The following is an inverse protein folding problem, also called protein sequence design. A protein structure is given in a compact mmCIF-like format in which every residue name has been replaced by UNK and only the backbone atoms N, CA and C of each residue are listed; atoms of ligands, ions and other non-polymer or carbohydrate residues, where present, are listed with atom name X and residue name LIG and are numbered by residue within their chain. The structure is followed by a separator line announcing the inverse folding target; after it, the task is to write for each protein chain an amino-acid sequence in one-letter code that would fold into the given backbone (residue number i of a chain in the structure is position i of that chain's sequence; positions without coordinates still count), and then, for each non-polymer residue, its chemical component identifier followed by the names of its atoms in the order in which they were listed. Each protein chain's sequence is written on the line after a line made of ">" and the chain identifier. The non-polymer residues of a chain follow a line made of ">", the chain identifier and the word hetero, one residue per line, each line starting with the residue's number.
data_IF_465037932680
#
_entry.id   IF_465037932680
#
_cell.length_a   1.000
_cell.length_b   1.000
_cell.length_c   1.000
_cell.angle_alpha   90.00
_cell.angle_beta   90.00
_cell.angle_gamma   90.00
#
_symmetry.space_group_name_H-M   'P 1'
#
loop_
_entity.id
_entity.type
_entity.pdbx_description
1 polymer ?
#
# COMPACT_ATOMS: atom_id res chain seq x y z
N UNK A 1 53.59 -7.28 -52.84
CA UNK A 1 52.21 -7.64 -52.19
C UNK A 1 52.17 -6.98 -50.99
N UNK A 2 51.12 -5.63 -51.42
CA UNK A 2 50.53 -5.05 -50.59
C UNK A 2 49.83 -5.34 -49.93
N UNK A 3 49.83 -6.01 -48.22
CA UNK A 3 48.85 -5.97 -47.48
C UNK A 3 48.63 -4.76 -46.82
N UNK A 4 47.53 -4.59 -47.28
CA UNK A 4 45.86 -3.32 -47.16
C UNK A 4 45.46 -3.53 -45.78
N UNK A 5 46.16 -3.75 -44.78
CA UNK A 5 45.59 -4.12 -43.15
C UNK A 5 44.02 -2.45 -43.41
N UNK A 6 42.98 -3.59 -43.42
CA UNK A 6 42.01 -2.51 -43.04
C UNK A 6 41.67 -2.04 -41.78
N UNK A 7 42.23 -1.01 -41.45
CA UNK A 7 42.13 -0.41 -40.04
C UNK A 7 40.97 0.09 -39.90
N UNK A 8 40.19 -0.49 -39.46
CA UNK A 8 38.45 0.47 -39.44
C UNK A 8 38.60 1.94 -38.76
N UNK A 9 38.76 2.92 -38.58
CA UNK A 9 38.87 3.80 -37.65
C UNK A 9 37.90 4.06 -36.95
N UNK A 10 37.54 3.57 -35.96
CA UNK A 10 36.86 3.70 -34.76
C UNK A 10 37.21 4.94 -34.33
N UNK A 11 36.50 6.29 -34.22
CA UNK A 11 36.55 7.39 -33.15
C UNK A 11 37.14 6.90 -31.70
N UNK A 12 37.64 7.59 -31.14
CA UNK A 12 37.67 7.04 -29.67
C UNK A 12 36.48 7.25 -28.68
N UNK A 13 36.13 8.36 -29.22
CA UNK A 13 34.79 8.75 -28.23
C UNK A 13 33.61 7.83 -28.15
N UNK A 14 33.11 6.77 -29.77
CA UNK A 14 32.39 5.72 -29.97
C UNK A 14 33.04 4.56 -29.28
N UNK A 15 34.14 4.36 -29.41
CA UNK A 15 35.14 3.13 -28.39
C UNK A 15 35.00 3.20 -27.30
N UNK A 16 35.25 4.12 -26.50
CA UNK A 16 34.74 4.11 -24.94
C UNK A 16 32.75 4.07 -24.04
N UNK A 17 32.22 4.80 -25.04
CA UNK A 17 30.50 4.30 -25.13
C UNK A 17 30.20 2.94 -26.05
N UNK A 18 30.56 2.50 -26.37
CA UNK A 18 30.69 1.18 -26.74
C UNK A 18 30.99 0.49 -25.85
N UNK A 19 32.43 0.18 -25.18
CA UNK A 19 32.75 -0.49 -23.92
C UNK A 19 32.37 0.06 -22.80
N UNK A 20 31.55 1.14 -21.93
CA UNK A 20 30.80 1.23 -20.97
C UNK A 20 29.31 0.39 -21.21
N UNK A 21 28.83 0.65 -22.70
CA UNK A 21 27.61 0.02 -23.22
C UNK A 21 27.78 -1.81 -22.75
N UNK A 22 29.10 -2.41 -23.54
CA UNK A 22 29.22 -3.24 -23.31
C UNK A 22 29.45 -3.95 -22.16
N UNK A 23 29.99 -3.54 -21.20
CA UNK A 23 30.40 -3.49 -20.03
C UNK A 23 29.19 -3.66 -19.04
N UNK A 24 28.31 -2.85 -19.43
CA UNK A 24 26.66 -3.16 -18.76
C UNK A 24 25.97 -4.07 -18.89
N UNK A 25 25.86 -4.64 -20.95
CA UNK A 25 25.24 -5.40 -21.09
C UNK A 25 25.77 -6.83 -20.48
N UNK A 26 26.82 -6.78 -20.69
CA UNK A 26 27.77 -7.84 -19.84
C UNK A 26 27.84 -8.38 -18.39
N UNK A 27 27.78 -7.13 -17.35
CA UNK A 27 27.60 -7.71 -16.33
C UNK A 27 25.42 -7.85 -15.75
N UNK A 28 24.94 -7.07 -16.55
CA UNK A 28 23.75 -7.23 -16.46
C UNK A 28 23.85 -9.07 -16.84
N UNK A 29 24.45 -9.73 -18.00
CA UNK A 29 24.09 -11.09 -18.61
C UNK A 29 24.75 -11.85 -17.60
N UNK A 30 25.44 -11.34 -17.14
CA UNK A 30 26.44 -12.26 -15.78
C UNK A 30 25.32 -12.36 -14.44
N UNK A 31 24.83 -11.43 -14.18
CA UNK A 31 23.39 -10.96 -13.01
C UNK A 31 22.48 -12.23 -13.52
N UNK A 32 22.15 -12.01 -15.07
CA UNK A 32 20.84 -12.98 -15.49
C UNK A 32 21.13 -14.59 -15.40
N UNK A 33 22.64 -14.75 -15.93
CA UNK A 33 23.09 -16.45 -15.35
C UNK A 33 23.12 -16.46 -13.87
N UNK A 34 23.93 -15.78 -13.50
CA UNK A 34 23.83 -16.14 -12.00
C UNK A 34 22.75 -16.22 -11.32
N UNK A 35 21.44 -15.53 -11.54
CA UNK A 35 20.17 -15.82 -11.17
C UNK A 35 19.43 -16.53 -11.48
N UNK A 36 19.39 -17.13 -13.24
CA UNK A 36 19.20 -18.26 -13.60
C UNK A 36 19.59 -19.82 -13.19
N UNK A 37 20.91 -19.47 -12.90
CA UNK A 37 21.32 -20.65 -11.41
C UNK A 37 20.60 -20.48 -10.49
N UNK A 38 20.43 -19.93 -9.89
CA UNK A 38 19.89 -19.69 -8.51
C UNK A 38 18.41 -19.98 -8.69
N UNK A 39 17.39 -19.92 -9.24
CA UNK A 39 16.23 -19.76 -10.45
C UNK A 39 16.38 -21.65 -9.77
N UNK A 40 17.42 -22.41 -9.80
CA UNK A 40 17.18 -24.25 -10.14
C UNK A 40 17.17 -24.32 -8.31
N UNK A 41 17.82 -23.41 -7.00
CA UNK A 41 17.45 -23.87 -5.99
C UNK A 41 16.66 -23.39 -5.23
N UNK A 42 15.58 -24.23 -4.30
CA UNK A 42 13.97 -23.71 -3.86
C UNK A 42 14.07 -22.86 -2.99
N UNK A 43 15.22 -21.94 -2.78
CA UNK A 43 15.28 -20.98 -2.01
C UNK A 43 14.49 -19.73 -2.20
N UNK A 44 13.22 -19.20 -2.10
CA UNK A 44 12.58 -18.33 -2.57
C UNK A 44 13.12 -16.98 -1.27
N UNK A 45 14.06 -16.41 -1.83
CA UNK A 45 14.32 -15.10 -1.43
C UNK A 45 13.64 -14.24 -0.84
N UNK A 46 12.26 -14.06 -2.07
CA UNK A 46 11.71 -12.92 -1.77
C UNK A 46 9.98 -13.51 -0.95
N UNK A 47 9.99 -14.55 -0.57
CA UNK A 47 8.96 -15.31 -0.27
C UNK A 47 8.24 -14.16 1.36
N UNK A 48 9.50 -13.91 2.11
CA UNK A 48 8.45 -12.91 3.05
C UNK A 48 8.21 -11.78 2.75
N UNK A 49 8.61 -11.44 1.34
CA UNK A 49 8.28 -9.94 1.00
C UNK A 49 7.23 -10.47 -0.16
N UNK A 50 6.48 -10.94 -0.49
CA UNK A 50 5.50 -11.93 -1.77
C UNK A 50 4.52 -11.40 -0.03
N UNK A 51 4.54 -12.46 0.95
CA UNK A 51 3.69 -13.04 1.90
C UNK A 51 3.03 -11.24 2.27
N UNK A 52 4.24 -10.72 2.85
CA UNK A 52 3.85 -8.78 2.85
C UNK A 52 2.87 -8.63 2.10
N UNK A 53 3.26 -8.78 1.10
CA UNK A 53 2.83 -7.54 -0.47
C UNK A 53 1.21 -8.31 -0.29
N UNK A 54 1.09 -9.26 -0.10
CA UNK A 54 -0.33 -10.31 -0.38
C UNK A 54 -0.07 -10.82 -2.01
N UNK A 55 1.16 -11.12 -2.89
CA UNK A 55 1.34 -11.36 -3.55
C UNK A 55 1.94 -12.58 -4.29
N UNK A 56 1.65 -13.80 -2.49
CA UNK A 56 1.20 -15.20 -2.59
C UNK A 56 0.24 -15.84 -3.73
N UNK A 57 -0.02 -15.47 -4.25
CA UNK A 57 -0.78 -16.19 -5.37
C UNK A 57 0.30 -15.82 -6.82
N UNK A 58 0.74 -15.02 -6.90
CA UNK A 58 1.84 -15.11 -8.17
C UNK A 58 2.95 -16.08 -7.77
N UNK A 59 3.49 -16.69 -8.78
CA UNK A 59 4.61 -17.48 -9.28
C UNK A 59 6.01 -16.88 -8.55
N UNK A 60 6.50 -17.29 -7.96
CA UNK A 60 7.94 -16.21 -7.09
C UNK A 60 8.93 -16.12 -8.18
N UNK A 61 8.75 -16.84 -9.49
CA UNK A 61 9.74 -16.64 -10.41
C UNK A 61 9.42 -15.95 -11.58
N UNK A 62 8.33 -15.19 -11.54
CA UNK A 62 7.54 -14.00 -12.43
C UNK A 62 7.55 -13.12 -11.37
N UNK A 63 7.76 -13.01 -10.17
CA UNK A 63 8.22 -11.84 -9.28
C UNK A 63 9.14 -11.59 -9.45
N UNK A 64 10.23 -12.54 -9.30
CA UNK A 64 11.86 -12.31 -9.36
C UNK A 64 12.25 -11.37 -10.73
N UNK A 65 11.52 -12.18 -11.91
CA UNK A 65 11.73 -11.63 -13.23
C UNK A 65 11.15 -10.36 -13.40
N UNK A 66 10.26 -9.80 -12.85
CA UNK A 66 9.72 -8.54 -12.89
C UNK A 66 10.65 -7.51 -12.35
N UNK A 67 11.26 -7.76 -11.03
CA UNK A 67 11.95 -7.15 -10.05
C UNK A 67 13.44 -6.97 -10.88
N UNK A 68 13.39 -7.70 -11.44
CA UNK A 68 14.56 -7.83 -12.16
C UNK A 68 15.29 -7.00 -13.41
N UNK A 69 14.48 -7.27 -14.26
CA UNK A 69 13.38 -6.32 -15.34
C UNK A 69 13.36 -5.38 -14.88
N UNK A 70 12.57 -4.66 -14.13
CA UNK A 70 12.41 -3.42 -13.73
C UNK A 70 13.52 -2.89 -13.13
N UNK A 71 14.36 -3.03 -11.91
CA UNK A 71 16.01 -2.72 -11.58
C UNK A 71 16.76 -2.26 -12.85
N UNK A 72 17.04 -3.71 -13.55
CA UNK A 72 17.65 -3.30 -15.32
C UNK A 72 17.50 -1.85 -15.99
N UNK A 73 16.11 -1.92 -16.00
CA UNK A 73 15.34 -0.76 -17.23
C UNK A 73 15.92 0.40 -16.22
N UNK A 74 15.79 0.81 -14.78
CA UNK A 74 16.06 1.36 -13.59
C UNK A 74 17.59 1.59 -13.85
N UNK A 75 18.26 0.70 -14.06
CA UNK A 75 19.65 1.18 -14.31
C UNK A 75 20.04 1.46 -15.55
N UNK A 76 19.31 1.19 -16.52
CA UNK A 76 19.83 1.83 -18.22
C UNK A 76 19.41 3.16 -17.77
N UNK A 77 19.05 3.64 -17.33
CA UNK A 77 17.88 4.99 -17.56
C UNK A 77 19.06 6.07 -16.58
N UNK A 78 18.94 5.47 -15.87
CA UNK A 78 20.32 6.19 -14.58
C UNK A 78 21.48 6.28 -15.20
N UNK A 79 22.15 5.39 -15.94
CA UNK A 79 23.46 5.25 -16.73
C UNK A 79 23.28 6.19 -17.67
N UNK A 80 22.00 5.90 -18.50
CA UNK A 80 22.41 6.81 -19.51
C UNK A 80 21.88 8.89 -19.34
N UNK A 81 20.79 8.76 -18.23
CA UNK A 81 21.41 10.31 -17.70
C UNK A 81 22.51 10.90 -17.39
N UNK A 82 23.18 9.77 -16.55
CA UNK A 82 24.26 9.99 -15.57
C UNK A 82 25.65 10.15 -17.41
N UNK A 83 25.96 9.63 -18.12
CA UNK A 83 26.56 9.34 -19.00
C UNK A 83 26.47 10.95 -19.86
N UNK A 84 24.86 11.33 -20.19
CA UNK A 84 24.78 12.83 -20.47
C UNK A 84 25.15 13.81 -20.35
N UNK A 85 24.84 13.69 -18.42
CA UNK A 85 25.13 15.21 -17.44
C UNK A 85 26.69 14.56 -17.81
N UNK A 86 27.42 13.59 -17.89
CA UNK A 86 29.11 13.78 -17.95
C UNK A 86 29.71 14.09 -19.30
N UNK A 87 29.15 13.80 -20.04
CA UNK A 87 29.39 14.47 -21.46
C UNK A 87 29.39 15.85 -21.80
N UNK A 88 28.00 16.41 -21.47
CA UNK A 88 27.83 18.09 -21.27
C UNK A 88 29.28 18.72 -20.28
N UNK A 89 29.38 18.31 -18.73
CA UNK A 89 30.41 18.51 -18.12
C UNK A 89 31.82 18.87 -18.86
N UNK A 90 32.48 18.26 -19.39
CA UNK A 90 33.44 17.49 -20.20
C UNK A 90 33.06 18.81 -21.63
N UNK A 91 32.53 18.74 -22.21
CA UNK A 91 32.44 19.21 -23.77
C UNK A 91 31.68 20.31 -23.89
N UNK A 92 31.35 21.09 -22.75
CA UNK A 92 29.37 22.08 -22.79
C UNK A 92 29.92 23.56 -23.11
N UNK A 93 30.99 23.63 -23.69
CA UNK A 93 31.28 25.25 -24.38
C UNK A 93 31.39 25.06 -25.61
N UNK A 94 30.62 25.28 -26.49
CA UNK A 94 30.31 25.59 -27.88
C UNK A 94 31.17 27.10 -28.43
N UNK A 95 32.03 26.88 -29.03
CA UNK A 95 33.06 27.95 -29.52
C UNK A 95 32.28 28.71 -30.42
N UNK A 96 32.34 30.36 -30.19
CA UNK A 96 31.39 31.06 -30.73
C UNK A 96 31.64 30.75 -32.50
N UNK A 97 30.74 30.22 -32.99
CA UNK A 97 31.18 30.76 -34.71
C UNK A 97 30.83 29.46 -35.44
N UNK A 98 30.13 27.76 -35.12
CA UNK A 98 29.70 26.98 -35.69
C UNK A 98 28.65 26.82 -35.31
N UNK A 99 27.09 26.84 -35.88
CA UNK A 99 25.74 26.97 -35.90
C UNK A 99 25.00 25.43 -35.47
N UNK A 100 26.21 24.37 -36.14
CA UNK A 100 25.91 22.94 -35.86
C UNK A 100 25.73 22.98 -34.13
N UNK A 101 26.82 22.79 -33.80
CA UNK A 101 27.03 22.57 -32.15
C UNK A 101 26.49 23.32 -31.28
N UNK A 102 25.88 24.82 -31.68
CA UNK A 102 24.76 25.44 -30.61
C UNK A 102 23.26 24.84 -30.50
N UNK A 103 22.97 23.77 -32.05
CA UNK A 103 21.91 22.89 -32.04
C UNK A 103 21.97 21.73 -31.39
N UNK A 104 23.03 21.48 -31.19
CA UNK A 104 23.10 20.13 -30.63
C UNK A 104 23.45 19.74 -29.15
N UNK A 105 24.18 21.00 -28.40
CA UNK A 105 23.82 21.39 -27.16
C UNK A 105 22.49 21.27 -26.47
N UNK A 106 21.88 22.11 -26.89
CA UNK A 106 20.21 22.38 -26.86
C UNK A 106 19.43 21.36 -26.47
N UNK A 107 19.54 20.05 -27.84
CA UNK A 107 19.25 18.98 -27.57
C UNK A 107 19.70 18.14 -26.93
N UNK A 108 20.67 18.09 -26.38
CA UNK A 108 21.09 17.51 -24.92
C UNK A 108 20.52 17.95 -23.76
N UNK A 109 20.37 19.27 -23.55
CA UNK A 109 19.66 19.60 -22.49
C UNK A 109 18.15 19.26 -22.34
N UNK A 110 17.68 19.67 -23.53
CA UNK A 110 16.03 18.78 -23.62
C UNK A 110 15.78 16.85 -23.45
N UNK A 111 16.67 16.33 -23.67
CA UNK A 111 16.67 14.89 -23.48
C UNK A 111 17.41 14.56 -22.28
N UNK A 112 18.10 15.43 -21.23
CA UNK A 112 18.43 15.82 -19.74
C UNK A 112 17.14 15.66 -19.01
N UNK A 113 16.07 16.81 -19.03
CA UNK A 113 15.00 17.02 -19.14
C UNK A 113 13.55 16.02 -19.08
N UNK A 114 13.94 15.17 -19.94
CA UNK A 114 12.90 14.46 -20.52
C UNK A 114 13.54 12.88 -19.77
N UNK A 115 14.45 12.88 -20.04
CA UNK A 115 15.09 11.26 -18.60
C UNK A 115 14.98 11.58 -17.39
N UNK A 116 15.21 12.57 -16.77
CA UNK A 116 14.88 12.67 -15.23
C UNK A 116 13.52 13.12 -15.33
N UNK A 117 12.42 13.08 -15.78
CA UNK A 117 10.97 12.87 -15.99
C UNK A 117 10.46 11.30 -15.91
N UNK A 118 11.28 10.55 -17.18
CA UNK A 118 10.90 9.50 -17.53
C UNK A 118 11.30 8.50 -16.04
N UNK A 119 12.73 9.16 -15.48
CA UNK A 119 13.04 8.07 -14.16
C UNK A 119 11.91 8.32 -13.53
N UNK A 120 12.05 9.67 -12.78
CA UNK A 120 10.49 9.78 -12.14
C UNK A 120 9.73 9.16 -12.20
N UNK A 121 9.11 8.98 -13.16
CA UNK A 121 7.76 8.33 -13.85
C UNK A 121 7.91 6.81 -13.38
N UNK A 122 8.85 6.27 -13.47
CA UNK A 122 9.71 4.98 -13.85
C UNK A 122 9.43 4.75 -11.64
N UNK A 123 10.52 5.32 -11.12
CA UNK A 123 10.25 5.43 -9.64
C UNK A 123 9.37 5.05 -9.19
N UNK A 124 8.20 6.41 -9.05
CA UNK A 124 7.01 6.68 -8.93
C UNK A 124 5.85 5.02 -8.92
N UNK A 125 5.98 4.08 -9.94
CA UNK A 125 4.83 3.54 -10.31
C UNK A 125 4.85 2.36 -9.39
N UNK A 126 6.32 1.19 -8.89
CA UNK A 126 6.37 0.65 -7.68
C UNK A 126 5.99 1.18 -6.13
N UNK A 127 5.94 2.06 -6.51
CA UNK A 127 5.97 3.45 -4.83
C UNK A 127 4.87 3.49 -4.88
N UNK A 128 3.95 3.66 -6.00
CA UNK A 128 2.53 3.44 -6.12
C UNK A 128 1.76 2.32 -5.41
N UNK A 129 2.22 1.29 -6.38
CA UNK A 129 2.09 0.50 -6.23
C UNK A 129 2.01 -0.66 -4.55
N UNK A 130 3.15 -0.27 -3.95
CA UNK A 130 3.55 -0.70 -2.36
C UNK A 130 2.46 0.32 -1.42
N UNK A 131 2.30 1.42 -1.93
CA UNK A 131 1.30 2.08 -0.94
C UNK A 131 -0.22 1.60 -1.13
N UNK A 132 -0.61 1.52 -2.37
CA UNK A 132 -2.23 0.78 -2.06
C UNK A 132 -2.00 -0.32 -1.62
N UNK A 133 -0.74 -0.80 -1.89
CA UNK A 133 -0.84 -2.51 -0.64
C UNK A 133 -0.88 -2.72 0.62
N UNK A 134 -0.28 -1.15 1.23
CA UNK A 134 0.00 -1.02 2.63
C UNK A 134 -1.07 0.01 3.15
N UNK A 135 -1.55 0.86 2.46
CA UNK A 135 -2.95 1.06 2.71
C UNK A 135 -4.24 0.42 3.14
N UNK A 136 -4.13 -0.48 2.42
CA UNK A 136 -5.29 -1.71 2.69
C UNK A 136 -5.08 -2.33 4.15
N UNK A 137 -3.68 -2.25 5.21
CA UNK A 137 -3.48 -3.05 6.33
C UNK A 137 -3.83 -1.87 7.24
N UNK A 138 -3.61 -0.51 7.05
CA UNK A 138 -4.29 0.15 7.99
C UNK A 138 -5.57 0.68 7.78
N UNK A 139 -6.56 0.53 6.68
CA UNK A 139 -7.68 0.18 7.26
C UNK A 139 -8.41 -0.27 8.03
N UNK A 140 -8.31 -1.88 7.50
CA UNK A 140 -8.13 -2.76 8.81
C UNK A 140 -8.51 -1.91 10.22
N UNK A 141 -6.83 -1.84 10.20
CA UNK A 141 -6.57 -2.08 11.83
C UNK A 141 -7.59 0.20 12.48
N UNK A 142 -7.24 0.41 11.33
CA UNK A 142 -8.42 1.65 11.79
C UNK A 142 -10.10 1.72 11.75
N UNK A 143 -10.56 0.82 11.42
CA UNK A 143 -11.85 -0.36 11.48
C UNK A 143 -12.09 -0.90 12.54
N UNK A 144 -11.35 -1.26 13.26
CA UNK A 144 -11.51 -2.31 13.94
C UNK A 144 -11.02 -1.22 15.81
N UNK A 145 -10.25 -0.31 15.58
CA UNK A 145 -10.21 0.78 16.63
C UNK A 145 -11.92 1.90 16.59
N UNK A 146 -12.27 2.00 14.97
CA UNK A 146 -13.21 2.68 14.86
C UNK A 146 -14.96 1.35 15.90
N UNK A 147 -14.90 0.47 15.68
CA UNK A 147 -15.83 -0.60 16.33
C UNK A 147 -15.63 -0.26 17.47
N UNK A 148 -14.57 -0.08 18.58
CA UNK A 148 -14.16 -0.29 19.80
C UNK A 148 -15.16 1.20 20.17
N UNK A 149 -14.00 2.04 20.02
CA UNK A 149 -14.55 3.28 19.51
C UNK A 149 -16.39 3.79 20.18
N UNK A 150 -16.63 3.57 18.58
CA UNK A 150 -18.40 3.32 18.86
C UNK A 150 -19.11 2.29 20.35
N UNK A 151 -17.92 1.78 20.39
CA UNK A 151 -18.87 0.78 21.34
C UNK A 151 -18.68 1.23 22.73
N UNK A 152 -17.38 1.57 23.08
CA UNK A 152 -17.10 2.39 24.48
C UNK A 152 -18.30 3.54 24.19
N UNK A 153 -18.25 4.02 23.42
CA UNK A 153 -18.95 5.44 23.50
C UNK A 153 -20.65 4.84 23.79
N UNK A 154 -21.39 4.06 22.71
CA UNK A 154 -22.49 3.37 23.21
C UNK A 154 -22.68 2.64 24.68
N UNK A 155 -22.21 2.31 24.96
CA UNK A 155 -21.69 1.91 26.68
C UNK A 155 -22.33 3.04 27.38
N UNK A 156 -21.03 3.56 27.55
CA UNK A 156 -20.90 5.52 28.21
C UNK A 156 -22.36 5.77 28.14
N UNK A 157 -22.96 6.23 27.23
CA UNK A 157 -24.35 6.80 26.77
C UNK A 157 -25.46 5.89 27.52
N UNK A 158 -25.34 4.44 27.46
CA UNK A 158 -26.36 3.65 28.29
C UNK A 158 -26.79 4.42 29.85
N UNK A 159 -24.93 4.61 30.25
CA UNK A 159 -25.30 4.72 31.69
C UNK A 159 -26.03 6.49 31.73
N UNK A 160 -26.16 6.82 30.84
CA UNK A 160 -26.55 8.55 30.70
C UNK A 160 -27.83 8.79 31.44
N UNK A 161 -28.46 9.83 32.35
CA UNK A 161 -29.15 9.79 32.98
C UNK A 161 -30.86 10.25 32.02
N UNK A 162 -30.53 10.91 31.37
CA UNK A 162 -31.43 11.16 29.83
C UNK A 162 -31.36 9.54 29.16
N UNK A 163 -33.15 9.34 28.94
CA UNK A 163 -33.71 7.98 28.25
C UNK A 163 -33.80 8.45 26.82
N UNK A 164 -33.52 9.39 26.31
CA UNK A 164 -33.34 9.61 24.95
C UNK A 164 -31.79 9.61 24.76
N UNK A 165 -30.96 9.66 25.50
CA UNK A 165 -29.54 9.21 25.11
C UNK A 165 -29.25 8.00 25.21
N UNK A 166 -29.94 7.23 26.43
CA UNK A 166 -29.64 5.81 26.49
C UNK A 166 -30.43 4.69 25.40
N UNK A 167 -31.47 5.72 24.90
CA UNK A 167 -32.10 4.75 23.61
C UNK A 167 -31.37 5.38 22.28
N UNK A 168 -30.52 6.13 22.32
CA UNK A 168 -29.96 5.84 21.41
C UNK A 168 -28.53 5.39 21.33
N UNK A 169 -28.20 5.07 22.35
CA UNK A 169 -27.35 3.76 22.97
C UNK A 169 -27.47 2.78 22.35
N UNK A 170 -29.04 1.98 22.58
CA UNK A 170 -29.40 1.00 22.17
C UNK A 170 -29.23 0.58 20.70
N UNK A 171 -30.02 1.53 20.01
CA UNK A 171 -29.98 1.61 18.71
C UNK A 171 -28.58 1.84 18.40
N UNK A 172 -27.63 2.30 18.85
CA UNK A 172 -26.21 2.19 18.19
C UNK A 172 -25.47 0.74 18.55
N UNK A 173 -26.04 0.44 19.63
CA UNK A 173 -25.32 -1.28 19.82
C UNK A 173 -26.27 -2.40 19.14
N UNK A 174 -27.32 -2.38 18.73
CA UNK A 174 -27.81 -2.46 17.70
C UNK A 174 -26.98 -2.82 16.53
N UNK A 175 -27.10 -1.98 15.91
CA UNK A 175 -26.56 -1.23 14.72
C UNK A 175 -25.32 -1.79 14.69
N UNK A 176 -24.02 -2.43 15.76
CA UNK A 176 -22.86 -2.78 16.08
C UNK A 176 -22.76 -4.24 16.03
N UNK A 177 -23.87 -4.70 16.46
CA UNK A 177 -23.96 -6.20 16.45
C UNK A 177 -24.37 -6.85 15.02
N UNK A 178 -24.67 -5.87 13.97
CA UNK A 178 -24.88 -6.27 12.67
C UNK A 178 -23.35 -6.04 12.08
N UNK A 179 -22.47 -5.00 12.11
CA UNK A 179 -21.32 -4.52 12.05
C UNK A 179 -20.25 -5.71 12.25
N UNK A 180 -20.64 -6.18 13.46
CA UNK A 180 -19.07 -6.87 13.74
C UNK A 180 -19.97 -8.65 14.42
N UNK A 181 -19.79 -9.37 14.25
CA UNK A 181 -20.49 -10.62 14.68
C UNK A 181 -19.83 -10.46 16.26
N UNK A 182 -18.67 -10.40 15.85
CA UNK A 182 -17.63 -10.98 17.35
C UNK A 182 -18.13 -10.02 18.52
N UNK A 183 -18.41 -9.33 18.56
CA UNK A 183 -18.72 -8.47 19.54
C UNK A 183 -20.28 -8.80 19.92
N UNK A 184 -21.00 -9.34 19.11
CA UNK A 184 -22.37 -9.57 19.40
C UNK A 184 -22.85 -10.00 20.96
N UNK A 185 -21.78 -11.01 21.14
CA UNK A 185 -22.39 -11.91 22.61
C UNK A 185 -21.66 -10.78 23.61
N UNK A 186 -20.86 -10.44 23.45
CA UNK A 186 -20.66 -9.29 24.57
C UNK A 186 -21.80 -7.93 24.46
N UNK A 187 -22.72 -6.94 23.48
CA UNK A 187 -23.33 -6.00 23.80
C UNK A 187 -25.03 -6.96 24.09
N UNK A 188 -25.30 -7.89 23.85
CA UNK A 188 -26.43 -8.90 24.29
C UNK A 188 -25.92 -9.05 25.99
N UNK A 189 -25.05 -9.60 26.47
CA UNK A 189 -24.72 -9.58 27.50
C UNK A 189 -25.06 -8.02 28.61
N UNK A 190 -24.21 -6.97 27.87
CA UNK A 190 -24.60 -5.54 28.31
C UNK A 190 -26.75 -5.46 28.52
N UNK A 191 -26.50 -5.18 27.49
CA UNK A 191 -28.11 -5.22 27.43
C UNK A 191 -29.32 -5.75 28.44
N UNK A 192 -28.54 -7.33 28.54
CA UNK A 192 -28.89 -8.05 29.92
C UNK A 192 -28.62 -7.49 30.98
N UNK A 193 -27.44 -6.88 30.98
CA UNK A 193 -27.23 -6.37 32.88
C UNK A 193 -28.01 -4.96 33.20
N UNK A 194 -28.39 -4.36 31.99
CA UNK A 194 -28.90 -2.86 31.49
C UNK A 194 -30.03 -3.26 32.04
N UNK A 195 -30.79 -4.34 31.39
CA UNK A 195 -32.09 -4.60 32.25
C UNK A 195 -32.36 -4.99 33.30
N UNK A 196 -31.50 -5.68 33.76
CA UNK A 196 -31.45 -6.10 35.03
C UNK A 196 -30.96 -5.27 36.09
N UNK A 197 -30.56 -4.42 35.81
CA UNK A 197 -30.52 -3.21 37.03
C UNK A 197 -31.37 -1.93 37.08
N UNK A 198 -32.49 -2.21 35.68
CA UNK A 198 -33.55 -0.92 35.22
C UNK A 198 -34.67 -1.95 36.32
N UNK A 199 -34.60 -3.06 36.32
CA UNK A 199 -35.42 -3.47 37.10
C UNK A 199 -36.64 -2.69 38.63
N UNK A 200 -37.52 -2.62 38.74
CA UNK A 200 -38.09 -1.94 39.98
C UNK A 200 -37.83 -3.21 40.96
N UNK A 201 -37.11 -2.33 42.01
CA UNK A 201 -37.39 -3.56 43.17
C UNK A 201 -38.22 -3.77 43.29
N UNK A 202 -38.46 -4.89 44.11
CA UNK A 202 -39.51 -6.19 44.59
C UNK A 202 -40.36 -5.66 45.99
N UNK A 203 -40.75 -4.32 45.99
CA UNK A 203 -41.06 -4.23 46.98
C UNK A 203 -43.11 -4.47 46.62
N UNK A 204 -43.32 -5.45 47.68
CA UNK A 204 -44.61 -5.95 48.00
C UNK A 204 -45.98 -4.96 48.37
N UNK A 205 -45.86 -4.04 48.53
CA UNK A 205 -47.09 -2.84 49.04
C UNK A 205 -47.24 -1.82 48.59
N UNK A 206 -48.44 -1.87 47.75
CA UNK A 206 -48.69 -0.77 47.28
C UNK A 206 -48.81 -0.55 46.37
N UNK A 207 -49.59 -0.27 45.33
CA UNK A 207 -50.88 0.19 43.96
C UNK A 207 -50.51 1.50 44.10
N UNK A 208 -49.13 1.32 43.27
CA UNK A 208 -48.57 2.37 42.78
C UNK A 208 -48.67 1.65 41.33
N UNK A 209 -48.68 3.17 40.08
CA UNK A 209 -49.11 2.57 38.79
C UNK A 209 -47.54 1.58 38.17
N UNK A 210 -47.75 0.49 38.19
CA UNK A 210 -46.90 -0.53 37.08
C UNK A 210 -47.32 0.10 35.61
N UNK A 211 -47.04 1.33 35.02
CA UNK A 211 -47.31 1.36 34.86
C UNK A 211 -46.52 2.60 33.29
N UNK A 212 -45.08 2.06 33.61
CA UNK A 212 -44.19 2.36 31.93
C UNK A 212 -43.31 1.21 32.07
N UNK A 213 -42.87 0.77 31.62
CA UNK A 213 -41.46 -0.23 31.53
C UNK A 213 -41.22 1.22 30.22
N UNK A 214 -39.88 1.68 31.25
CA UNK A 214 -39.44 2.75 30.42
C UNK A 214 -38.94 2.01 29.11
N UNK A 215 -38.96 3.55 28.05
CA UNK A 215 -39.13 3.22 26.56
C UNK A 215 -38.01 2.41 26.43
N UNK A 216 -36.78 2.79 26.81
CA UNK A 216 -35.78 2.41 26.79
C UNK A 216 -35.53 1.18 27.08
N UNK A 217 -35.99 0.31 28.61
CA UNK A 217 -36.01 -1.06 28.60
C UNK A 217 -36.94 -1.84 27.44
N UNK A 218 -37.83 -1.33 26.94
CA UNK A 218 -38.29 -1.46 25.83
C UNK A 218 -37.66 -1.82 24.69
N UNK A 219 -36.82 -0.65 24.48
CA UNK A 219 -35.69 -0.95 23.00
C UNK A 219 -35.01 -1.57 23.46
N UNK A 220 -34.22 -2.11 24.88
CA UNK A 220 -33.29 -3.06 24.84
C UNK A 220 -33.69 -4.30 25.22
N UNK A 221 -35.04 -4.70 25.29
CA UNK A 221 -35.99 -5.35 25.39
C UNK A 221 -36.73 -6.16 23.87
N UNK A 222 -36.80 -5.25 22.93
CA UNK A 222 -37.14 -5.44 21.37
C UNK A 222 -35.99 -5.87 20.38
N UNK A 223 -34.41 -5.36 20.99
CA UNK A 223 -33.27 -5.64 20.49
C UNK A 223 -32.84 -6.91 21.29
N UNK A 224 -32.73 -7.37 21.64
CA UNK A 224 -32.30 -8.83 22.23
C UNK A 224 -33.54 -9.96 21.91
N UNK A 225 -34.57 -9.62 21.71
CA UNK A 225 -35.24 -10.38 21.27
C UNK A 225 -35.34 -10.77 19.54
N UNK A 226 -35.03 -9.31 19.21
CA UNK A 226 -34.89 -9.32 17.54
C UNK A 226 -33.83 -10.77 17.55
N UNK A 227 -32.44 -10.41 18.18
CA UNK A 227 -31.24 -11.20 17.68
C UNK A 227 -31.82 -12.65 18.28
N UNK A 228 -32.31 -13.17 19.53
CA UNK A 228 -32.72 -14.82 19.83
C UNK A 228 -32.99 -15.29 18.67
N UNK A 229 -33.89 -14.23 17.79
CA UNK A 229 -34.96 -15.28 16.87
C UNK A 229 -34.17 -15.54 15.42
N UNK A 230 -32.76 -14.57 15.36
CA UNK A 230 -31.57 -14.99 13.83
C UNK A 230 -30.81 -15.90 14.42
N UNK A 231 -30.62 -16.23 15.91
CA UNK A 231 -29.30 -17.50 16.35
C UNK A 231 -30.39 -19.11 16.35
#
# INVERSE_FOLDING_TARGET
>A
MNQTLLILPLPSDTFWGLATLLGVTLLMGVVFLALWQMGRTAINPLGPLQERLGLSALNPGLVLMLVTLWGLLFLTLTAGLFGLIFDILIHAVPVQGQTEEVWNWRFKLVQITALTGVLGAVTALPFSLLKLLFSRRQTIAAEEGLITERLSKAIEQLGHEDTAVRMGAIHLLDRIMVDSIVDRVMVLRTLNAYLKYRQPPHDRTGTEDVKDLGVDVQAALDVILKWRAQT
#
